data_IF_435668240992
#
_entry.id   IF_435668240992
#
_cell.length_a   1.000
_cell.length_b   1.000
_cell.length_c   1.000
_cell.angle_alpha   90.00
_cell.angle_beta   90.00
_cell.angle_gamma   90.00
#
_symmetry.space_group_name_H-M   'P 1'
#
loop_
_entity.id
_entity.type
_entity.pdbx_description
1 polymer ?
#
# COMPACT_ATOMS: atom_id res chain seq x y z
N UNK A 1 17.32 -14.90 -15.03
CA UNK A 1 16.03 -16.46 -14.37
C UNK A 1 14.78 -16.31 -14.86
N UNK A 2 14.41 -17.48 -14.94
CA UNK A 2 13.06 -17.91 -16.16
C UNK A 2 11.90 -18.12 -15.37
N UNK A 3 12.34 -17.57 -13.79
CA UNK A 3 11.10 -17.87 -12.94
C UNK A 3 11.00 -17.01 -11.62
N UNK A 4 9.62 -17.24 -10.88
CA UNK A 4 9.95 -16.65 -9.32
C UNK A 4 11.33 -16.78 -8.98
N UNK A 5 11.59 -16.04 -8.01
CA UNK A 5 13.07 -15.77 -7.07
C UNK A 5 12.41 -17.52 -6.06
N UNK A 6 11.08 -17.15 -5.27
CA UNK A 6 10.85 -18.13 -4.60
C UNK A 6 9.65 -18.32 -4.12
N UNK A 7 9.42 -19.73 -4.79
CA UNK A 7 7.69 -19.91 -4.39
C UNK A 7 7.18 -20.46 -3.33
N UNK A 8 6.66 -19.94 -1.96
CA UNK A 8 6.75 -20.15 -0.81
C UNK A 8 5.35 -20.75 -0.62
N UNK A 9 4.78 -22.22 -0.87
CA UNK A 9 3.19 -22.63 -0.86
C UNK A 9 3.64 -23.96 0.46
N UNK A 10 4.42 -23.59 0.83
CA UNK A 10 4.37 -24.38 2.28
C UNK A 10 3.87 -23.62 3.16
N UNK A 11 3.42 -24.20 4.59
CA UNK A 11 3.22 -23.56 5.67
C UNK A 11 4.24 -23.37 7.09
N UNK A 12 4.27 -22.55 7.74
CA UNK A 12 4.92 -22.27 9.35
C UNK A 12 6.19 -22.66 8.54
N UNK A 13 6.61 -21.60 7.73
CA UNK A 13 8.10 -21.25 7.39
C UNK A 13 8.46 -20.32 8.03
N UNK A 14 9.73 -20.36 8.76
CA UNK A 14 10.53 -18.64 8.85
C UNK A 14 11.87 -19.16 8.04
N UNK A 15 11.66 -17.62 6.96
CA UNK A 15 12.48 -17.26 6.40
C UNK A 15 13.13 -15.87 6.58
N UNK A 16 14.35 -15.84 7.01
CA UNK A 16 15.14 -15.05 7.33
C UNK A 16 16.16 -14.32 6.74
N UNK A 17 16.55 -13.18 6.60
CA UNK A 17 18.06 -12.52 6.13
C UNK A 17 18.36 -13.07 4.98
N UNK A 18 17.58 -12.79 3.49
CA UNK A 18 17.44 -13.58 2.45
C UNK A 18 17.16 -12.32 1.47
N UNK A 19 17.87 -12.17 0.69
CA UNK A 19 18.09 -11.04 -0.88
C UNK A 19 17.37 -11.99 -1.67
N UNK A 20 16.50 -11.18 -2.45
CA UNK A 20 15.64 -11.89 -3.56
C UNK A 20 15.95 -11.08 -4.71
N UNK A 21 16.51 -11.21 -5.38
CA UNK A 21 16.46 -10.49 -6.76
C UNK A 21 16.59 -11.08 -8.41
N UNK A 22 16.23 -10.05 -9.14
CA UNK A 22 16.11 -10.51 -10.77
C UNK A 22 15.20 -11.95 -11.19
N UNK A 23 14.24 -11.92 -10.40
CA UNK A 23 13.04 -12.68 -11.09
C UNK A 23 13.10 -11.88 -12.48
N UNK A 24 12.51 -13.42 -13.14
CA UNK A 24 12.04 -13.14 -14.78
C UNK A 24 11.05 -11.97 -15.18
N UNK A 25 10.88 -11.73 -15.78
CA UNK A 25 9.66 -10.23 -16.02
C UNK A 25 8.27 -10.95 -15.67
N UNK A 26 7.27 -9.97 -15.10
CA UNK A 26 5.94 -10.97 -14.80
C UNK A 26 6.22 -12.20 -13.66
N UNK A 27 7.40 -11.96 -12.75
CA UNK A 27 7.12 -13.34 -11.80
C UNK A 27 7.81 -12.64 -10.33
N UNK A 28 7.33 -12.64 -9.85
CA UNK A 28 7.42 -12.22 -8.44
C UNK A 28 9.19 -12.52 -8.11
N UNK A 29 9.49 -11.58 -6.43
CA UNK A 29 10.63 -11.91 -6.25
C UNK A 29 10.39 -13.05 -4.98
N UNK A 30 9.15 -12.78 -4.38
CA UNK A 30 8.37 -14.36 -3.13
C UNK A 30 7.32 -13.94 -3.75
N UNK A 31 6.59 -15.11 -4.10
CA UNK A 31 4.85 -15.62 -4.05
C UNK A 31 5.10 -16.50 -3.12
N UNK A 32 4.35 -15.76 -2.03
CA UNK A 32 3.66 -16.62 -0.99
C UNK A 32 2.14 -17.26 -1.11
N UNK A 33 2.05 -18.44 -1.25
CA UNK A 33 1.00 -19.47 -1.52
C UNK A 33 0.46 -20.09 -0.70
N UNK A 34 1.14 -20.04 0.66
CA UNK A 34 1.00 -21.47 2.01
C UNK A 34 0.36 -19.94 2.43
N UNK A 35 0.44 -20.59 3.91
CA UNK A 35 -0.05 -19.89 5.25
C UNK A 35 0.70 -20.21 6.70
N UNK A 36 0.43 -19.07 7.39
CA UNK A 36 1.84 -19.07 8.53
C UNK A 36 2.88 -18.79 8.70
N UNK A 37 3.19 -18.47 7.69
CA UNK A 37 4.68 -18.06 7.00
C UNK A 37 4.92 -16.71 7.80
N UNK A 38 6.11 -16.62 7.87
CA UNK A 38 6.81 -15.72 8.50
C UNK A 38 8.14 -15.25 7.75
N UNK A 39 7.81 -14.06 7.06
CA UNK A 39 9.40 -13.96 6.22
C UNK A 39 9.97 -12.55 7.25
N UNK A 40 11.18 -12.10 7.96
CA UNK A 40 11.77 -11.15 8.71
C UNK A 40 13.26 -10.93 7.92
N UNK A 41 13.69 -9.40 7.93
CA UNK A 41 14.21 -8.96 7.75
C UNK A 41 14.55 -9.65 6.33
N UNK A 42 13.87 -9.80 5.06
CA UNK A 42 14.33 -10.00 3.86
C UNK A 42 14.36 -8.68 2.56
N UNK A 43 14.92 -8.76 1.65
CA UNK A 43 15.18 -8.01 1.13
C UNK A 43 14.78 -8.20 -0.68
N UNK A 44 13.58 -7.51 -1.37
CA UNK A 44 13.28 -8.02 -2.60
C UNK A 44 13.82 -7.02 -3.39
N UNK A 45 14.59 -7.06 -4.40
CA UNK A 45 14.52 -5.59 -5.42
C UNK A 45 14.94 -6.11 -6.90
N UNK A 46 14.69 -4.81 -7.78
CA UNK A 46 14.77 -5.72 -9.02
C UNK A 46 14.45 -6.91 -9.58
N UNK A 47 13.18 -7.07 -9.03
CA UNK A 47 12.41 -8.48 -9.51
C UNK A 47 11.56 -7.98 -10.64
N UNK A 48 11.43 -9.14 -11.36
CA UNK A 48 10.50 -8.84 -12.97
C UNK A 48 9.35 -8.51 -12.43
N UNK A 49 8.49 -8.34 -11.16
CA UNK A 49 7.15 -8.36 -10.60
C UNK A 49 7.31 -7.58 -9.39
N UNK A 50 6.09 -7.99 -8.39
CA UNK A 50 6.14 -7.59 -7.13
C UNK A 50 7.24 -8.23 -6.62
N UNK A 51 7.67 -7.51 -5.63
CA UNK A 51 9.04 -7.69 -4.59
C UNK A 51 8.31 -9.05 -3.84
N UNK A 52 7.25 -8.99 -3.02
CA UNK A 52 6.85 -9.68 -1.88
C UNK A 52 5.43 -9.95 -2.49
N UNK A 53 4.69 -11.02 -3.01
CA UNK A 53 3.60 -11.39 -3.30
C UNK A 53 2.43 -12.48 -2.24
N UNK A 54 1.33 -12.11 -1.66
CA UNK A 54 0.62 -13.15 -1.07
C UNK A 54 -0.69 -13.02 -1.97
N UNK A 55 -0.59 -14.46 -2.68
CA UNK A 55 -1.98 -14.63 -3.47
C UNK A 55 -2.02 -15.88 -3.59
N UNK A 56 -2.96 -16.78 -3.95
CA UNK A 56 -3.05 -17.94 -4.41
C UNK A 56 -2.20 -18.61 -5.42
N UNK A 57 -1.79 -19.94 -5.49
CA UNK A 57 -1.05 -20.71 -6.20
C UNK A 57 -1.44 -20.87 -8.01
N UNK A 58 -2.90 -21.13 -7.67
CA UNK A 58 -3.58 -21.36 -8.57
C UNK A 58 -4.98 -20.90 -8.86
N UNK A 59 -5.77 -21.13 -10.15
CA UNK A 59 -7.02 -20.66 -9.94
C UNK A 59 -7.98 -21.67 -9.43
N UNK A 60 -7.20 -23.13 -9.61
CA UNK A 60 -8.20 -24.54 -8.85
C UNK A 60 -8.22 -24.35 -7.72
N UNK A 61 -7.45 -23.40 -6.81
CA UNK A 61 -6.57 -23.30 -5.26
C UNK A 61 -8.79 -23.02 -5.00
N UNK A 62 -9.02 -23.52 -4.19
CA UNK A 62 -10.47 -23.29 -3.11
C UNK A 62 -10.14 -21.77 -2.34
N UNK A 63 -11.57 -20.98 -1.79
CA UNK A 63 -10.75 -19.59 -1.24
C UNK A 63 -10.78 -20.16 0.18
N UNK A 64 -11.33 -21.65 1.00
CA UNK A 64 -10.94 -21.82 1.94
C UNK A 64 -9.10 -21.96 2.49
N UNK A 65 -8.55 -22.27 1.05
CA UNK A 65 -6.85 -22.43 1.26
C UNK A 65 -6.18 -21.60 1.17
N UNK A 66 -7.17 -19.95 0.30
CA UNK A 66 -5.79 -19.22 0.20
C UNK A 66 -5.06 -18.62 1.08
N UNK A 67 -3.67 -18.15 0.89
CA UNK A 67 -2.61 -17.73 2.04
C UNK A 67 -3.19 -16.93 3.10
N UNK A 68 -3.30 -17.13 4.18
CA UNK A 68 -3.47 -16.97 5.48
C UNK A 68 -2.96 -17.11 6.47
N UNK A 69 -2.64 -15.51 6.91
CA UNK A 69 -2.17 -15.21 8.31
C UNK A 69 -0.56 -15.41 8.41
N UNK A 70 -0.06 -14.91 7.23
CA UNK A 70 1.43 -14.90 7.14
C UNK A 70 1.93 -13.45 7.91
N UNK A 71 3.20 -12.87 8.02
CA UNK A 71 3.79 -12.00 8.99
C UNK A 71 4.95 -12.01 7.86
N UNK A 72 4.71 -10.39 7.41
CA UNK A 72 6.05 -9.88 6.70
C UNK A 72 6.31 -9.15 7.13
N UNK A 73 7.61 -8.75 7.92
CA UNK A 73 8.26 -7.87 9.15
C UNK A 73 9.69 -7.38 8.56
N UNK A 74 9.61 -6.47 9.21
CA UNK A 74 11.33 -5.61 8.42
C UNK A 74 11.90 -6.22 7.76
N UNK A 75 10.92 -6.10 6.53
CA UNK A 75 11.19 -6.49 4.73
C UNK A 75 11.62 -4.91 4.24
N UNK A 76 12.65 -5.12 3.31
CA UNK A 76 12.69 -3.89 2.44
C UNK A 76 12.56 -4.22 1.01
N UNK A 77 11.15 -3.55 -0.04
CA UNK A 77 11.03 -3.94 -0.90
C UNK A 77 11.51 -3.36 -1.82
N UNK A 78 12.19 -2.83 -3.11
CA UNK A 78 12.41 -1.59 -3.40
C UNK A 78 13.09 -2.11 -4.78
N UNK A 79 12.75 -0.87 -5.77
CA UNK A 79 13.26 -1.15 -7.68
C UNK A 79 12.32 -2.46 -8.44
N UNK A 80 11.34 -3.13 -7.85
CA UNK A 80 10.85 -3.97 -8.34
C UNK A 80 9.91 -3.38 -9.53
N UNK A 81 10.03 -3.60 -10.88
CA UNK A 81 9.63 -3.41 -12.35
C UNK A 81 9.19 -4.54 -13.07
N UNK A 82 8.25 -4.45 -13.21
CA UNK A 82 7.95 -5.51 -14.69
C UNK A 82 8.14 -4.45 -16.07
N UNK A 83 7.69 -5.06 -17.69
CA UNK A 83 8.11 -4.51 -18.58
C UNK A 83 7.08 -3.26 -18.91
N UNK A 84 6.12 -3.02 -18.24
CA UNK A 84 5.20 -2.39 -18.60
C UNK A 84 4.78 -1.23 -17.40
N UNK A 85 5.75 -1.28 -16.77
CA UNK A 85 5.41 -0.61 -14.91
C UNK A 85 4.08 -0.53 -14.72
N UNK A 86 3.48 -1.69 -14.84
CA UNK A 86 1.67 -1.33 -14.10
C UNK A 86 1.35 -2.56 -12.68
N UNK A 87 2.64 -3.63 -12.98
CA UNK A 87 1.95 -4.55 -11.98
C UNK A 87 3.26 -4.89 -10.45
N UNK A 88 4.21 -4.34 -10.51
CA UNK A 88 5.30 -4.32 -9.55
C UNK A 88 5.47 -3.87 -8.66
N UNK A 89 4.55 -3.90 -7.42
CA UNK A 89 4.57 -2.97 -5.99
C UNK A 89 5.92 -3.75 -5.30
N UNK A 90 5.99 -3.00 -4.43
CA UNK A 90 6.90 -3.35 -3.27
C UNK A 90 6.40 -4.74 -2.39
N UNK A 91 4.92 -4.34 -2.20
CA UNK A 91 4.51 -6.19 -1.54
C UNK A 91 2.77 -5.83 -1.88
N UNK A 92 2.58 -6.92 -2.32
CA UNK A 92 0.62 -7.09 -2.08
C UNK A 92 0.51 -8.42 -1.30
N UNK A 93 -0.72 -8.34 -1.48
CA UNK A 93 -1.75 -9.17 -0.91
C UNK A 93 -3.32 -8.81 -1.04
N UNK A 94 -3.17 -9.50 -2.80
CA UNK A 94 -3.99 -9.03 -3.93
C UNK A 94 -5.22 -10.40 -4.04
N UNK A 95 -6.31 -9.68 -4.79
CA UNK A 95 -6.82 -10.68 -5.03
C UNK A 95 -7.48 -12.13 -4.72
N UNK A 96 -6.92 -12.75 -4.03
CA UNK A 96 -6.73 -14.29 -3.36
C UNK A 96 -6.33 -14.40 -2.45
N UNK A 97 -6.61 -13.56 -1.09
CA UNK A 97 -6.30 -14.32 0.11
C UNK A 97 -6.91 -14.40 1.15
N UNK A 98 -6.57 -15.20 2.04
CA UNK A 98 -7.35 -15.72 3.43
C UNK A 98 -6.67 -14.27 4.69
N UNK A 99 -7.74 -15.23 5.35
CA UNK A 99 -7.50 -13.71 6.92
C UNK A 99 -6.18 -13.53 7.23
N UNK A 100 -5.73 -12.67 8.02
CA UNK A 100 -5.00 -12.21 9.45
C UNK A 100 -3.83 -12.10 8.48
N UNK A 101 -3.12 -11.84 7.22
CA UNK A 101 -2.15 -11.42 6.72
C UNK A 101 -1.30 -10.17 7.51
N UNK A 102 -0.68 -10.02 7.63
CA UNK A 102 -0.03 -8.74 8.18
C UNK A 102 1.31 -8.09 8.14
N UNK A 103 2.02 -6.89 7.72
CA UNK A 103 2.77 -6.11 7.78
C UNK A 103 3.55 -5.10 8.35
N UNK A 104 4.70 -5.28 9.05
CA UNK A 104 5.14 -4.56 10.47
C UNK A 104 6.67 -4.44 10.03
N UNK A 105 6.37 -3.05 10.35
CA UNK A 105 8.21 -2.27 10.47
C UNK A 105 8.83 -2.82 8.62
N UNK A 106 7.98 -3.17 7.38
CA UNK A 106 8.64 -3.07 6.29
C UNK A 106 8.39 -1.72 5.31
N UNK A 107 9.83 -1.54 4.61
CA UNK A 107 9.93 -0.38 3.87
C UNK A 107 9.72 -0.54 2.28
N UNK A 108 8.67 0.02 1.61
CA UNK A 108 8.78 -0.28 0.25
C UNK A 108 9.59 0.88 -0.28
N UNK A 109 9.94 1.17 -1.56
CA UNK A 109 10.54 2.00 -2.57
C UNK A 109 10.86 1.77 -3.18
N UNK A 110 10.82 3.04 -4.09
CA UNK A 110 11.93 3.18 -6.00
C UNK A 110 10.31 1.88 -6.59
N UNK A 111 9.15 1.44 -6.25
CA UNK A 111 8.43 0.20 -6.88
C UNK A 111 7.97 0.71 -8.27
N UNK A 112 8.09 0.07 -9.27
CA UNK A 112 7.59 0.61 -10.54
C UNK A 112 5.45 0.69 -10.55
N UNK A 113 5.42 0.26 -9.66
CA UNK A 113 3.84 0.97 -9.45
C UNK A 113 3.57 1.23 -7.56
N UNK A 114 2.99 0.40 -7.07
CA UNK A 114 2.87 0.97 -5.82
C UNK A 114 3.74 0.43 -4.41
N UNK A 115 3.51 1.22 -3.54
CA UNK A 115 4.57 0.67 -2.08
C UNK A 115 3.98 -0.83 -1.76
N UNK A 116 2.43 -0.48 -1.97
CA UNK A 116 1.69 -1.83 -1.20
C UNK A 116 0.42 -1.87 -1.78
N UNK A 117 0.23 -2.91 -2.71
CA UNK A 117 -1.41 -3.28 -3.41
C UNK A 117 -2.23 -4.74 -2.55
N UNK A 118 -3.82 -3.83 -2.45
CA UNK A 118 -4.40 -4.82 -1.90
C UNK A 118 -5.47 -4.76 -2.96
N UNK A 119 -5.58 -4.92 -3.81
CA UNK A 119 -6.24 -4.72 -5.14
C UNK A 119 -7.58 -6.41 -5.02
N UNK A 120 -8.68 -5.91 -5.04
CA UNK A 120 -9.63 -6.94 -5.06
C UNK A 120 -10.33 -6.34 -6.38
N UNK A 121 -10.90 -8.06 -6.82
CA UNK A 121 -11.97 -7.31 -8.14
C UNK A 121 -13.03 -8.51 -8.32
N UNK A 122 -13.84 -7.72 -8.62
CA UNK A 122 -15.29 -8.62 -9.01
C UNK A 122 -15.39 -10.21 -8.96
N UNK A 123 -14.98 -10.41 -9.97
CA UNK A 123 -14.92 -11.97 -10.30
C UNK A 123 -13.35 -12.77 -9.21
N UNK A 124 -13.09 -12.53 -7.75
CA UNK A 124 -12.78 -12.84 -7.19
C UNK A 124 -13.49 -12.58 -6.11
N UNK A 125 -14.27 -11.67 -5.88
CA UNK A 125 -14.91 -11.02 -4.54
C UNK A 125 -13.60 -10.21 -3.89
N UNK A 126 -14.74 -9.63 -2.43
CA UNK A 126 -13.84 -8.85 -1.58
C UNK A 126 -12.59 -10.25 -1.21
N UNK A 127 -11.58 -8.95 -0.34
CA UNK A 127 -10.65 -9.84 -0.04
C UNK A 127 -10.71 -9.53 1.81
N UNK A 128 -10.18 -10.62 2.82
CA UNK A 128 -10.21 -10.11 4.10
C UNK A 128 -9.69 -8.98 4.41
N UNK A 129 -9.21 -8.29 6.02
CA UNK A 129 -8.78 -7.20 6.10
C UNK A 129 -7.54 -7.31 6.07
N UNK A 130 -6.22 -7.01 5.67
CA UNK A 130 -5.01 -6.89 5.95
C UNK A 130 -4.53 -5.85 7.01
N UNK A 131 -3.43 -5.38 7.52
CA UNK A 131 -3.00 -5.16 8.86
C UNK A 131 -1.29 -4.77 8.13
N UNK A 132 -1.34 -3.15 7.97
CA UNK A 132 -0.44 -2.66 8.16
C UNK A 132 0.53 -1.91 9.17
N UNK A 133 1.35 -2.05 9.80
CA UNK A 133 1.74 -1.48 11.07
C UNK A 133 3.57 -1.16 10.42
N UNK A 134 3.86 0.11 12.00
CA UNK A 134 4.93 0.96 11.59
C UNK A 134 5.56 0.74 10.25
N UNK A 135 5.30 1.01 8.35
CA UNK A 135 5.92 0.98 7.47
C UNK A 135 6.27 1.74 7.20
N UNK A 136 6.89 1.99 6.08
CA UNK A 136 7.19 3.52 5.19
C UNK A 136 7.21 3.21 3.30
N UNK A 137 6.26 4.07 3.10
CA UNK A 137 6.24 3.84 1.84
C UNK A 137 6.67 5.25 1.08
N UNK A 138 7.98 5.49 0.17
CA UNK A 138 8.12 6.65 -0.09
C UNK A 138 8.54 5.95 -2.50
N UNK A 139 8.57 7.15 -2.69
CA UNK A 139 9.11 7.40 -4.20
C UNK A 139 8.68 6.14 -5.39
N UNK A 140 7.85 5.44 -4.82
CA UNK A 140 7.14 4.63 -5.62
C UNK A 140 6.19 5.29 -6.87
N UNK A 141 6.53 4.66 -7.90
CA UNK A 141 5.89 5.00 -9.55
C UNK A 141 7.29 5.77 -9.89
N UNK A 142 8.49 5.36 -9.41
CA UNK A 142 9.67 6.06 -9.91
C UNK A 142 10.73 4.56 -9.48
N UNK A 143 11.70 4.21 -10.53
CA UNK A 143 12.54 3.82 -10.58
C UNK A 143 14.17 4.31 -9.84
N UNK A 144 14.61 3.80 -9.05
CA UNK A 144 16.37 4.33 -9.20
C UNK A 144 17.45 3.64 -10.43
N UNK A 145 17.93 4.03 -11.53
CA UNK A 145 18.78 3.78 -12.21
C UNK A 145 19.73 4.99 -11.90
N UNK A 146 21.35 4.92 -12.48
CA UNK A 146 22.59 4.66 -12.29
C UNK A 146 22.25 6.84 -13.24
N UNK A 147 21.34 6.74 -13.81
CA UNK A 147 21.31 8.34 -14.85
C UNK A 147 20.13 8.84 -13.88
N UNK A 148 20.14 8.63 -12.57
CA UNK A 148 18.90 9.01 -11.77
C UNK A 148 17.58 8.39 -11.82
N UNK A 149 16.22 9.13 -11.41
CA UNK A 149 14.57 8.56 -11.34
C UNK A 149 14.35 8.17 -12.68
N UNK A 150 13.52 6.78 -13.03
CA UNK A 150 12.67 6.82 -14.37
C UNK A 150 11.75 6.78 -13.68
N UNK A 151 10.79 7.56 -14.55
CA UNK A 151 9.27 7.71 -14.20
C UNK A 151 8.54 6.56 -15.04
N UNK A 152 7.82 5.82 -14.14
CA UNK A 152 7.29 4.59 -14.09
C UNK A 152 5.85 4.38 -13.86
N UNK A 153 4.98 3.37 -13.09
CA UNK A 153 4.00 3.24 -12.78
C UNK A 153 3.24 4.47 -12.50
N UNK A 154 1.82 3.41 -11.80
CA UNK A 154 0.81 4.57 -10.88
C UNK A 154 1.57 4.96 -9.78
N UNK A 155 2.81 4.32 -8.62
CA UNK A 155 3.33 5.49 -7.32
C UNK A 155 2.27 5.38 -6.23
N UNK A 156 0.94 4.65 -5.96
CA UNK A 156 0.65 4.85 -4.54
C UNK A 156 1.91 4.63 -3.60
N UNK A 157 2.07 5.16 -2.59
CA UNK A 157 2.32 4.41 -0.89
C UNK A 157 1.81 3.47 -0.46
N UNK A 158 0.22 3.30 0.16
CA UNK A 158 0.01 2.10 0.15
C UNK A 158 -1.66 2.19 -0.43
N UNK A 159 -2.21 1.38 -1.52
CA UNK A 159 -3.86 1.44 -2.00
C UNK A 159 -3.95 0.32 -1.62
N UNK A 160 -5.06 0.62 -0.42
CA UNK A 160 -5.92 -0.02 0.47
C UNK A 160 -7.05 -0.65 -0.70
N UNK A 161 -6.94 -1.79 -1.60
CA UNK A 161 -7.83 -2.05 -2.04
C UNK A 161 -8.33 -2.14 -3.79
N UNK A 162 -9.54 -2.38 -4.04
CA UNK A 162 -10.27 -2.00 -5.38
C UNK A 162 -11.65 -2.16 -5.80
N UNK A 163 -12.06 -1.76 -6.71
CA UNK A 163 -13.49 -2.30 -7.63
C UNK A 163 -14.94 -1.65 -6.42
N UNK A 164 -14.54 -0.56 -5.57
CA UNK A 164 -15.26 -0.92 -4.40
C UNK A 164 -16.13 -1.79 -3.43
N UNK A 165 -15.00 -3.05 -3.28
CA UNK A 165 -15.28 -4.05 -2.75
C UNK A 165 -14.76 -3.96 -1.57
N UNK A 166 -15.75 -4.29 -0.09
CA UNK A 166 -15.05 -3.81 1.16
C UNK A 166 -13.97 -4.92 1.70
N UNK A 167 -13.28 -4.13 2.38
CA UNK A 167 -11.98 -5.18 2.56
C UNK A 167 -11.18 -4.36 3.85
N UNK A 168 -11.99 -3.72 4.80
CA UNK A 168 -12.17 -2.98 6.27
C UNK A 168 -10.05 -3.04 6.36
N UNK A 169 -9.64 -2.47 5.42
CA UNK A 169 -7.94 -2.67 5.75
C UNK A 169 -7.31 -1.69 6.88
N UNK A 170 -6.46 -2.08 7.33
CA UNK A 170 -6.38 -1.20 8.85
C UNK A 170 -4.38 -0.65 8.41
N UNK A 171 -4.36 0.54 8.25
CA UNK A 171 -2.70 0.86 8.55
C UNK A 171 -2.91 2.01 9.64
N UNK A 172 -1.88 1.65 10.66
CA UNK A 172 -1.44 1.89 12.04
C UNK A 172 0.64 2.30 12.07
N UNK A 173 0.64 3.69 12.41
CA UNK A 173 1.97 4.40 12.60
C UNK A 173 2.55 4.00 11.10
N UNK A 174 2.28 4.72 10.23
CA UNK A 174 3.10 4.38 8.87
C UNK A 174 3.29 5.77 8.44
N UNK A 175 4.04 5.75 7.44
CA UNK A 175 4.76 7.15 6.85
C UNK A 175 4.55 6.63 5.25
N UNK A 176 3.86 7.96 4.58
CA UNK A 176 3.91 7.85 3.22
C UNK A 176 4.54 9.31 2.46
N UNK A 177 5.48 9.07 2.01
CA UNK A 177 6.08 10.16 1.62
C UNK A 177 6.59 10.17 -0.01
N UNK A 178 6.94 11.26 -0.90
CA UNK A 178 7.30 11.39 -2.27
C UNK A 178 6.73 10.45 -3.16
N UNK A 179 5.88 9.75 -3.02
CA UNK A 179 5.22 8.82 -4.21
C UNK A 179 4.63 9.55 -5.16
N UNK A 180 4.41 8.85 -6.55
CA UNK A 180 4.25 9.57 -7.67
C UNK A 180 2.89 10.11 -7.52
N UNK A 181 1.96 9.03 -6.94
CA UNK A 181 0.18 9.65 -6.82
C UNK A 181 0.20 9.76 -5.59
N UNK A 182 -0.30 8.71 -5.00
CA UNK A 182 -1.13 9.28 -3.30
C UNK A 182 -0.07 8.47 -2.11
N UNK A 183 -0.02 8.97 -1.08
CA UNK A 183 0.40 8.47 -0.04
C UNK A 183 -0.32 7.37 0.30
N UNK A 184 -1.34 7.47 1.43
CA UNK A 184 -2.56 6.37 1.36
C UNK A 184 -3.77 6.87 0.42
N UNK A 185 -4.07 5.65 -0.47
CA UNK A 185 -5.58 5.56 -1.66
C UNK A 185 -6.05 4.31 -0.86
N UNK A 186 -7.35 4.66 -0.76
CA UNK A 186 -8.49 3.62 -0.46
C UNK A 186 -8.76 2.51 -1.70
N UNK A 187 -8.41 3.10 -2.62
CA UNK A 187 -8.59 2.63 -4.52
C UNK A 187 -10.09 2.23 -4.16
N UNK A 188 -11.16 3.00 -3.92
CA UNK A 188 -12.20 2.74 -3.45
C UNK A 188 -12.94 1.60 -3.00
N UNK A 189 -11.79 1.15 -2.20
CA UNK A 189 -12.36 0.66 -1.51
C UNK A 189 -13.14 1.42 0.34
N UNK A 190 -14.33 0.81 0.39
CA UNK A 190 -14.78 1.68 1.33
C UNK A 190 -14.18 0.61 2.96
N UNK A 191 -14.61 1.46 4.01
CA UNK A 191 -14.22 0.61 5.31
C UNK A 191 -12.57 0.28 5.92
N UNK A 192 -11.79 1.35 4.77
CA UNK A 192 -10.49 1.44 5.71
C UNK A 192 -10.54 2.50 7.12
N UNK A 193 -9.40 1.83 7.43
CA UNK A 193 -8.99 2.06 8.83
C UNK A 193 -7.10 2.45 8.91
N UNK A 194 -7.34 4.22 9.13
CA UNK A 194 -6.08 4.97 9.22
C UNK A 194 -5.79 5.31 10.46
N UNK A 195 -4.67 4.82 11.36
CA UNK A 195 -4.50 5.22 12.73
C UNK A 195 -2.91 5.94 12.70
N UNK A 196 -2.67 7.36 13.36
CA UNK A 196 -1.66 7.30 13.87
C UNK A 196 -0.72 7.81 12.17
N UNK A 197 -1.08 7.74 11.40
CA UNK A 197 -0.15 7.72 9.76
C UNK A 197 0.25 9.34 9.57
N UNK A 198 1.73 9.29 9.09
CA UNK A 198 2.18 10.64 8.59
C UNK A 198 1.93 10.40 6.77
N UNK A 199 2.08 10.95 6.30
CA UNK A 199 1.59 11.56 4.84
C UNK A 199 2.19 12.78 4.41
N UNK A 200 2.77 13.04 3.56
CA UNK A 200 3.83 14.58 2.66
C UNK A 200 4.33 13.99 1.55
N UNK A 201 3.95 14.95 1.04
CA UNK A 201 4.83 15.46 -0.39
C UNK A 201 4.33 14.22 -1.86
N UNK A 202 3.46 13.71 -1.62
CA UNK A 202 3.06 12.76 -2.28
C UNK A 202 2.35 13.64 -3.85
N UNK A 203 2.64 13.24 -5.22
CA UNK A 203 2.46 14.35 -6.05
C UNK A 203 1.30 14.21 -6.41
N UNK A 204 -0.03 13.27 -6.23
CA UNK A 204 -1.27 13.34 -6.36
C UNK A 204 -2.25 13.70 -4.92
N UNK A 205 -2.18 13.05 -4.16
CA UNK A 205 -2.71 13.98 -2.84
C UNK A 205 -2.05 12.85 -1.84
N UNK A 206 -1.97 13.56 -0.46
CA UNK A 206 -1.58 12.78 1.00
C UNK A 206 -2.11 11.55 1.22
N UNK A 207 -3.68 11.81 1.20
CA UNK A 207 -4.63 10.76 1.60
C UNK A 207 -6.21 10.73 0.98
N UNK A 208 -6.12 9.94 -0.04
CA UNK A 208 -7.26 10.18 -0.91
C UNK A 208 -8.07 8.55 -0.45
N UNK A 209 -9.13 9.23 0.49
CA UNK A 209 -10.22 8.24 0.93
C UNK A 209 -11.53 8.12 0.22
N UNK A 210 -11.89 7.62 -0.09
CA UNK A 210 -13.42 7.67 -1.74
C UNK A 210 -13.81 5.63 -2.04
N UNK A 211 -15.06 6.11 -2.19
CA UNK A 211 -15.25 5.01 -2.78
C UNK A 211 -16.14 5.30 -4.18
N UNK A 212 -16.48 4.62 -5.11
CA UNK A 212 -17.06 4.87 -6.88
C UNK A 212 -18.57 4.18 -6.31
N UNK A 213 -18.69 3.62 -5.28
CA UNK A 213 -19.93 3.66 -4.69
C UNK A 213 -20.26 4.12 -4.03
N UNK A 214 -21.43 4.88 -4.21
CA UNK A 214 -22.57 5.87 -2.41
C UNK A 214 -22.38 5.50 -1.66
N UNK A 215 -22.86 3.99 -1.62
CA UNK A 215 -23.29 3.24 -0.54
C UNK A 215 -22.96 2.64 0.84
N UNK A 216 -21.54 3.18 0.97
CA UNK A 216 -20.68 2.83 2.25
C UNK A 216 -19.49 3.15 2.25
N UNK A 217 -19.29 3.97 2.85
CA UNK A 217 -18.23 4.75 3.13
C UNK A 217 -17.60 5.14 4.54
N UNK A 218 -17.63 3.68 5.16
CA UNK A 218 -17.10 3.61 6.40
C UNK A 218 -15.97 3.67 7.15
N UNK A 219 -15.07 4.87 6.36
CA UNK A 219 -13.64 5.34 6.52
C UNK A 219 -13.75 5.65 8.53
N UNK A 220 -12.74 5.16 8.56
CA UNK A 220 -12.39 5.49 10.06
C UNK A 220 -10.73 5.84 10.31
N UNK A 221 -10.51 7.49 10.89
CA UNK A 221 -9.12 8.04 10.72
C UNK A 221 -9.11 8.89 12.14
N UNK A 222 -8.11 8.44 12.42
CA UNK A 222 -7.66 9.12 14.12
C UNK A 222 -6.03 9.50 14.20
N UNK A 223 -5.31 10.39 14.07
CA UNK A 223 -4.20 11.05 14.38
C UNK A 223 -3.90 10.85 13.77
N UNK A 224 -4.32 11.44 11.82
CA UNK A 224 -3.54 11.59 10.84
C UNK A 224 -2.74 12.72 10.98
N UNK A 225 -1.44 12.57 10.40
CA UNK A 225 -0.66 13.89 9.63
C UNK A 225 -0.84 14.49 8.42
N UNK A 226 -1.22 14.64 7.33
CA UNK A 226 -1.00 14.96 6.77
C UNK A 226 -0.53 16.41 5.51
N UNK A 227 0.58 16.59 5.21
CA UNK A 227 1.01 18.36 4.63
C UNK A 227 2.16 18.21 3.36
N UNK A 228 2.09 19.28 3.28
CA UNK A 228 2.58 19.01 1.63
C UNK A 228 3.45 19.91 1.59
N UNK A 229 5.15 19.73 1.20
CA UNK A 229 5.86 21.01 0.90
C UNK A 229 5.68 22.24 -0.02
N UNK A 230 6.00 23.31 -0.06
CA UNK A 230 5.42 24.20 -1.07
C UNK A 230 6.53 24.13 -2.41
N UNK A 231 7.18 22.99 -2.80
CA UNK A 231 7.82 22.36 -3.59
C UNK A 231 6.96 21.16 -4.53
N UNK A 232 6.22 20.29 -3.99
CA UNK A 232 5.26 19.63 -4.71
C UNK A 232 3.64 20.05 -5.27
N UNK A 233 3.71 19.88 -6.50
CA UNK A 233 3.03 20.34 -7.89
C UNK A 233 1.63 20.43 -7.22
N UNK A 234 1.00 19.90 -5.84
CA UNK A 234 0.03 19.39 -6.08
C UNK A 234 -1.24 20.19 -5.15
N UNK A 235 -2.07 20.23 -4.85
CA UNK A 235 -3.45 20.72 -4.88
C UNK A 235 -3.84 20.24 -3.19
N UNK A 236 -4.08 18.97 -3.61
CA UNK A 236 -4.78 18.09 -2.38
C UNK A 236 -3.97 17.49 -1.25
N UNK A 237 -3.85 17.46 -0.05
CA UNK A 237 -3.68 17.23 1.05
C UNK A 237 -4.85 15.99 1.50
N UNK A 238 -5.61 16.23 1.25
CA UNK A 238 -6.92 15.29 1.58
C UNK A 238 -7.81 15.00 0.20
N UNK A 239 -8.23 13.97 -0.39
CA UNK A 239 -9.05 14.06 -1.37
C UNK A 239 -10.38 13.05 -1.05
N UNK A 240 -11.10 13.40 -0.66
CA UNK A 240 -12.67 12.72 -0.27
C UNK A 240 -13.70 12.90 -1.50
N UNK A 241 -14.05 11.77 -1.97
CA UNK A 241 -15.56 11.52 -2.73
C UNK A 241 -16.58 10.56 -2.70
N UNK A 242 -17.37 10.72 -3.24
CA UNK A 242 -18.86 9.90 -2.92
C UNK A 242 -19.74 10.63 -1.86
N UNK A 243 -20.68 10.14 -1.72
CA UNK A 243 -21.57 10.39 -0.64
C UNK A 243 -20.96 9.88 0.59
N UNK A 244 -20.13 10.71 1.18
CA UNK A 244 -19.30 10.79 2.86
C UNK A 244 -19.78 11.65 3.70
N UNK A 245 -20.30 10.70 4.74
CA UNK A 245 -20.40 11.27 6.09
C UNK A 245 -19.01 11.90 6.61
N UNK A 246 -18.78 13.20 5.96
CA UNK A 246 -17.43 14.12 6.18
C UNK A 246 -17.66 13.67 7.70
N UNK A 247 -18.17 13.88 8.91
CA UNK A 247 -17.98 13.76 9.96
C UNK A 247 -17.28 12.97 10.55
N UNK A 248 -17.48 11.69 9.57
CA UNK A 248 -16.60 10.23 10.57
C UNK A 248 -15.37 10.41 9.85
N UNK A 249 -15.30 10.88 8.46
CA UNK A 249 -14.28 11.45 8.11
C UNK A 249 -12.61 11.82 8.81
N UNK A 250 -13.23 12.47 10.01
CA UNK A 250 -12.28 13.40 10.34
C UNK A 250 -12.11 13.49 12.19
N UNK A 251 -11.48 12.65 12.71
CA UNK A 251 -11.33 12.71 13.82
C UNK A 251 -10.74 13.76 14.45
N UNK A 252 -10.94 14.96 15.80
CA UNK A 252 -10.39 15.74 16.20
C UNK A 252 -8.83 15.62 16.14
N UNK A 253 -7.91 14.37 16.31
CA UNK A 253 -6.80 14.66 16.30
C UNK A 253 -5.98 14.27 14.97
N UNK A 254 -6.81 14.76 13.80
CA UNK A 254 -6.52 14.66 12.60
C UNK A 254 -5.88 16.10 12.50
N UNK A 255 -4.47 15.81 11.47
CA UNK A 255 -3.82 17.06 10.75
C UNK A 255 -3.70 17.09 9.33
N UNK A 256 -4.07 18.26 8.88
CA UNK A 256 -4.18 18.84 7.50
C UNK A 256 -3.30 19.76 6.85
N UNK A 257 -2.27 20.06 6.71
CA UNK A 257 -1.67 21.06 6.52
C UNK A 257 -1.92 21.56 5.24
N UNK A 258 -2.17 22.98 4.78
CA UNK A 258 -2.34 23.66 3.78
C UNK A 258 -3.29 22.27 2.73
N UNK A 259 -4.41 22.13 3.27
CA UNK A 259 -5.91 21.71 2.40
C UNK A 259 -6.02 22.51 1.00
N UNK A 260 -6.20 22.58 0.12
CA UNK A 260 -6.38 23.13 -1.09
C UNK A 260 -7.52 22.81 -1.53
N UNK A 261 -8.50 21.64 -0.88
CA UNK A 261 -9.88 21.67 -1.80
C UNK A 261 -10.93 21.49 -0.80
N UNK A 262 -10.45 22.55 0.29
CA UNK A 262 -11.35 22.69 1.40
C UNK A 262 -12.29 21.80 2.02
N UNK A 263 -12.07 20.35 1.75
CA UNK A 263 -12.38 19.43 2.27
C UNK A 263 -11.89 18.58 3.33
N UNK A 264 -10.61 19.51 4.04
CA UNK A 264 -9.61 19.06 5.23
C UNK A 264 -10.06 19.80 6.02
N UNK A 265 -9.51 19.53 7.07
CA UNK A 265 -9.86 20.53 8.42
C UNK A 265 -8.93 22.02 8.35
N UNK A 266 -9.80 23.02 8.78
CA UNK A 266 -9.67 24.63 8.72
C UNK A 266 -7.93 24.81 9.04
N UNK A 267 -7.35 25.84 9.35
CA UNK A 267 -6.35 26.20 9.10
C UNK A 267 -5.98 26.16 10.87
N UNK A 268 -6.82 26.41 11.43
CA UNK A 268 -6.77 26.46 12.92
C UNK A 268 -5.81 25.13 13.50
N UNK A 269 -6.21 24.24 12.75
CA UNK A 269 -5.69 22.98 13.32
C UNK A 269 -4.53 22.23 13.06
N UNK A 270 -3.70 23.38 11.40
CA UNK A 270 -2.60 23.50 10.53
C UNK A 270 -1.27 23.22 11.85
N UNK A 271 -0.52 22.23 11.30
CA UNK A 271 0.97 22.00 12.14
C UNK A 271 1.57 23.64 11.31
N UNK A 272 2.33 24.00 12.28
CA UNK A 272 3.36 25.12 11.92
C UNK A 272 4.73 24.31 12.71
N UNK A 273 5.67 25.54 12.20
CA UNK A 273 7.11 24.63 12.85
C UNK A 273 7.29 24.92 13.53
N UNK A 274 6.43 25.58 14.55
CA UNK A 274 6.01 25.85 16.24
C UNK A 274 5.63 24.79 16.76
N UNK A 275 5.12 23.80 15.98
CA UNK A 275 3.97 22.75 16.56
C UNK A 275 4.50 21.33 16.28
N UNK A 276 5.78 21.43 15.30
CA UNK A 276 6.69 20.27 14.79
C UNK A 276 7.90 19.53 16.06
#
# INVERSE_FOLDING_TARGET
TTGQGITLCGNYWYIQNVDVTNSANGKDGIHVCGSHNVLDTVNTYKNGNTGIQISRYSSAQDKADWPAYNTIKNCTSHNNADAGYEDADGFAAKLTIGKGNVFVGCIAHHNADDGWDFFAKVETGNIPSVVIMNCVAYGNGYIESENGLIDAGNGNGFKMGGSSLPGSHVIINSVAFDNKAKGIDSNSCPDNVVVGCTSFNNETSNVALYTNDAKNTNYRTNGIISYRNAYVKVADNLKARGTQDTAKLYDATDYYWLSASGDAKEASTLLTDANF
#
